data_IF_815746312064
#
_entry.id   IF_815746312064
#
_cell.length_a   1.000
_cell.length_b   1.000
_cell.length_c   1.000
_cell.angle_alpha   90.00
_cell.angle_beta   90.00
_cell.angle_gamma   90.00
#
_symmetry.space_group_name_H-M   'P 1'
#
loop_
_entity.id
_entity.type
_entity.pdbx_description
1 polymer ?
#
# COMPACT_ATOMS: atom_id res chain seq x y z
N UNK A 1 4.84 1.12 20.79
CA UNK A 1 3.55 0.56 19.75
C UNK A 1 3.17 2.14 19.26
N UNK A 2 3.35 1.90 17.86
CA UNK A 2 2.27 2.71 17.40
C UNK A 2 0.80 2.70 17.64
N UNK A 3 -0.15 3.71 18.06
CA UNK A 3 -1.18 4.15 17.66
C UNK A 3 -1.99 3.82 16.57
N UNK A 4 -2.41 3.20 16.16
CA UNK A 4 -3.30 3.40 14.71
C UNK A 4 -4.05 4.43 15.09
N UNK A 5 -4.13 5.02 14.03
CA UNK A 5 -4.69 6.57 13.64
C UNK A 5 -6.43 6.17 13.78
N UNK A 6 -7.19 7.38 14.18
CA UNK A 6 -8.78 7.68 13.82
C UNK A 6 -8.93 6.89 12.38
N UNK A 7 -10.18 5.90 12.41
CA UNK A 7 -10.25 6.03 11.48
C UNK A 7 -11.14 7.19 10.07
N UNK A 8 -11.38 8.15 10.55
CA UNK A 8 -11.39 9.24 9.91
C UNK A 8 -10.56 9.67 8.94
N UNK A 9 -8.90 9.56 9.57
CA UNK A 9 -7.69 9.77 9.53
C UNK A 9 -7.30 9.06 8.31
N UNK A 10 -7.44 7.98 8.38
CA UNK A 10 -7.02 6.57 7.42
C UNK A 10 -8.03 6.94 6.28
N UNK A 11 -9.73 6.86 6.31
CA UNK A 11 -10.27 7.16 5.32
C UNK A 11 -9.57 8.34 4.57
N UNK A 12 -9.26 9.48 5.44
CA UNK A 12 -8.95 10.90 4.43
C UNK A 12 -8.07 9.99 3.90
N UNK A 13 -6.80 9.67 3.72
CA UNK A 13 -5.88 9.59 3.59
C UNK A 13 -5.41 8.48 2.48
N UNK A 14 -5.90 7.31 3.01
CA UNK A 14 -5.95 6.04 1.64
C UNK A 14 -6.78 5.85 0.95
N UNK A 15 -6.09 5.74 -0.57
CA UNK A 15 -6.56 5.25 -1.32
C UNK A 15 -6.46 4.22 -1.85
N UNK A 16 -8.17 3.76 -2.68
CA UNK A 16 -8.36 2.23 -3.19
C UNK A 16 -6.94 1.59 -3.28
N UNK A 17 -6.10 2.13 -4.53
CA UNK A 17 -4.92 1.73 -4.93
C UNK A 17 -4.09 0.98 -3.85
N UNK A 18 -3.62 2.07 -3.10
CA UNK A 18 -2.85 1.20 -1.95
C UNK A 18 -3.45 0.13 -1.15
N UNK A 19 -4.23 0.40 -1.04
CA UNK A 19 -5.34 -1.04 -0.52
C UNK A 19 -5.34 -2.62 -1.41
N UNK A 20 -5.17 -2.07 -2.59
CA UNK A 20 -4.90 -3.42 -3.86
C UNK A 20 -3.29 -3.82 -3.62
N UNK A 21 -2.21 -2.70 -3.48
CA UNK A 21 -1.42 -3.22 -3.18
C UNK A 21 -0.99 -4.01 -2.29
N UNK A 22 -1.61 -3.75 -1.05
CA UNK A 22 -1.48 -4.58 0.23
C UNK A 22 -1.92 -5.59 -0.03
N UNK A 23 -3.65 -5.89 -0.67
CA UNK A 23 -3.62 -7.66 -1.18
C UNK A 23 -2.55 -8.08 -1.85
N UNK A 24 -1.68 -7.73 -2.96
CA UNK A 24 -1.27 -8.29 -3.82
C UNK A 24 0.14 -8.40 -3.09
N UNK A 25 0.46 -7.87 -2.55
CA UNK A 25 1.53 -8.00 -1.40
C UNK A 25 1.60 -9.20 -0.45
N UNK A 26 0.32 -9.26 0.42
CA UNK A 26 0.15 -10.29 1.24
C UNK A 26 -0.03 -11.69 0.57
N UNK A 27 -0.84 -11.90 -0.89
CA UNK A 27 -0.81 -13.19 -1.38
C UNK A 27 -0.06 -13.07 -1.78
N UNK A 28 1.51 -12.21 -2.40
CA UNK A 28 2.69 -12.62 -3.55
C UNK A 28 4.14 -12.76 -2.39
N UNK A 29 4.00 -12.05 -1.28
CA UNK A 29 5.13 -11.70 -0.77
C UNK A 29 6.07 -11.50 -1.52
N UNK A 30 5.97 -10.59 -1.95
CA UNK A 30 6.95 -9.95 -3.09
C UNK A 30 6.37 -8.68 -3.45
N UNK A 31 7.43 -7.55 -3.17
CA UNK A 31 6.84 -5.84 -3.39
C UNK A 31 6.83 -5.81 -4.93
N UNK A 32 8.09 -6.32 -5.66
CA UNK A 32 8.24 -6.47 -6.74
C UNK A 32 7.09 -6.88 -8.00
N UNK A 33 6.56 -8.11 -7.20
CA UNK A 33 5.57 -9.04 -7.89
C UNK A 33 4.17 -8.13 -7.86
N UNK A 34 3.63 -7.94 -6.52
CA UNK A 34 2.65 -6.89 -6.70
C UNK A 34 2.64 -5.92 -7.28
N UNK A 35 3.84 -5.38 -7.45
CA UNK A 35 3.81 -4.10 -8.26
C UNK A 35 3.49 -4.55 -9.71
N UNK A 36 4.12 -5.47 -10.47
CA UNK A 36 3.94 -6.00 -11.64
C UNK A 36 2.40 -6.69 -11.90
N UNK A 37 1.88 -7.35 -10.51
CA UNK A 37 0.49 -7.76 -10.64
C UNK A 37 -0.11 -6.48 -10.58
N UNK A 38 -0.51 -5.48 -9.94
CA UNK A 38 -1.32 -4.03 -10.12
C UNK A 38 -0.68 -3.17 -11.11
N UNK A 39 0.19 -3.62 -12.22
CA UNK A 39 0.32 -2.59 -13.32
C UNK A 39 1.49 -1.11 -13.08
N UNK A 40 2.46 -1.68 -12.16
CA UNK A 40 2.91 -0.08 -11.77
C UNK A 40 4.30 -0.51 -11.67
N UNK A 41 5.39 0.02 -11.53
CA UNK A 41 7.00 -0.18 -11.52
C UNK A 41 7.05 -0.36 -10.07
N UNK A 42 8.00 -1.29 -9.56
CA UNK A 42 8.50 -1.19 -7.79
C UNK A 42 8.99 -0.09 -7.09
N UNK A 43 9.50 0.89 -7.86
CA UNK A 43 9.96 2.27 -7.24
C UNK A 43 8.42 2.90 -6.83
N UNK A 44 7.56 2.60 -7.75
CA UNK A 44 6.23 3.24 -7.77
C UNK A 44 5.38 2.90 -6.81
N UNK A 45 5.19 1.64 -6.39
CA UNK A 45 4.76 0.51 -5.30
C UNK A 45 5.81 1.23 -4.00
N UNK A 46 7.23 0.91 -4.03
CA UNK A 46 7.83 1.40 -2.69
C UNK A 46 7.37 3.05 -2.02
N UNK A 47 7.06 3.98 -3.17
CA UNK A 47 6.54 4.98 -3.00
C UNK A 47 4.92 5.12 -2.47
N UNK A 48 4.44 4.63 -3.08
CA UNK A 48 2.83 4.10 -2.64
C UNK A 48 2.61 3.72 -1.49
N UNK A 49 3.51 2.74 -0.94
CA UNK A 49 3.66 1.97 0.61
C UNK A 49 4.07 2.78 1.37
N UNK A 50 4.74 3.84 0.70
CA UNK A 50 5.29 4.55 2.36
C UNK A 50 4.31 5.49 2.21
N UNK A 51 3.46 6.56 1.57
CA UNK A 51 2.66 7.19 1.35
C UNK A 51 1.54 6.51 2.04
N UNK A 52 1.27 5.67 2.16
CA UNK A 52 0.03 4.82 2.91
C UNK A 52 0.55 4.79 4.98
N UNK A 53 1.82 4.05 5.21
CA UNK A 53 2.64 4.73 5.94
C UNK A 53 2.68 5.61 7.17
N UNK A 54 2.73 6.60 6.63
CA UNK A 54 2.64 8.15 6.68
C UNK A 54 1.34 8.80 6.93
#
# INVERSE_FOLDING_TARGET
MSRIPDASIIHSRLRLRQLRLMLALEELGSLRRAADEIGMTQPAATKMLHEAED
#
